data_IF_576407350490
#
_entry.id   IF_576407350490
#
_cell.length_a   1.000
_cell.length_b   1.000
_cell.length_c   1.000
_cell.angle_alpha   90.00
_cell.angle_beta   90.00
_cell.angle_gamma   90.00
#
_symmetry.space_group_name_H-M   'P 1'
#
loop_
_entity.id
_entity.type
_entity.pdbx_description
1 polymer ?
#
# COMPACT_ATOMS: atom_id res chain seq x y z
N UNK A 1 -20.94 -0.49 -1.74
CA UNK A 1 -21.17 -2.64 -2.34
C UNK A 1 -21.89 -3.00 -2.87
N UNK A 2 -21.39 -3.52 -4.08
CA UNK A 2 -21.77 -4.17 -5.34
C UNK A 2 -23.16 -4.97 -4.62
N UNK A 3 -24.32 -4.59 -4.79
CA UNK A 3 -25.12 -6.06 -4.89
C UNK A 3 -25.43 -7.39 -5.71
N UNK A 4 -25.08 -8.36 -5.59
CA UNK A 4 -24.42 -8.89 -6.22
C UNK A 4 -25.70 -10.43 -6.23
N UNK A 5 -26.14 -10.60 -7.53
CA UNK A 5 -27.12 -11.47 -7.68
C UNK A 5 -26.60 -12.99 -7.61
N UNK A 6 -27.24 -14.06 -6.92
CA UNK A 6 -26.91 -15.19 -6.86
C UNK A 6 -27.85 -16.07 -7.67
N UNK A 7 -26.62 -16.86 -8.96
CA UNK A 7 -27.09 -17.18 -9.89
C UNK A 7 -28.02 -18.44 -9.89
N UNK A 8 -28.34 -19.04 -8.54
CA UNK A 8 -29.30 -20.54 -8.35
C UNK A 8 -30.58 -19.77 -7.80
N UNK A 9 -30.77 -18.48 -7.17
CA UNK A 9 -32.17 -18.50 -6.58
C UNK A 9 -32.47 -17.15 -6.78
N UNK A 10 -31.89 -15.97 -7.93
CA UNK A 10 -32.14 -14.65 -8.59
C UNK A 10 -31.86 -13.66 -7.94
N UNK A 11 -31.99 -13.99 -5.86
CA UNK A 11 -32.08 -12.84 -5.23
C UNK A 11 -30.65 -11.87 -5.52
N UNK A 12 -31.01 -10.82 -4.92
CA UNK A 12 -29.99 -9.28 -4.93
C UNK A 12 -29.64 -9.55 -3.28
N UNK A 13 -28.05 -9.35 -3.29
CA UNK A 13 -27.47 -8.80 -2.03
C UNK A 13 -27.84 -9.73 -1.11
N UNK A 14 -27.94 -10.99 -1.46
CA UNK A 14 -28.18 -12.12 -0.89
C UNK A 14 -26.11 -12.63 -0.24
N UNK A 15 -25.42 -12.76 -1.48
CA UNK A 15 -24.51 -13.37 -1.48
C UNK A 15 -23.15 -12.62 -0.88
N UNK A 16 -22.45 -13.77 0.06
CA UNK A 16 -21.34 -13.03 0.88
C UNK A 16 -20.56 -13.75 1.29
N UNK A 17 -19.34 -13.15 1.21
CA UNK A 17 -17.79 -14.33 1.20
C UNK A 17 -17.65 -15.20 2.23
N UNK A 18 -17.19 -16.49 1.47
CA UNK A 18 -17.32 -17.84 2.57
C UNK A 18 -15.99 -17.82 2.62
N UNK A 19 -15.72 -19.17 3.94
CA UNK A 19 -14.37 -18.90 3.86
C UNK A 19 -14.08 -20.39 3.55
N UNK A 20 -12.92 -20.97 3.18
CA UNK A 20 -12.05 -22.10 2.61
C UNK A 20 -12.28 -23.24 3.43
N UNK A 21 -13.14 -24.56 3.00
CA UNK A 21 -13.32 -25.37 3.83
C UNK A 21 -12.22 -26.97 4.03
N UNK A 22 -12.29 -26.92 2.39
CA UNK A 22 -11.40 -28.03 1.83
C UNK A 22 -9.85 -27.55 1.14
N UNK A 23 -8.88 -27.90 1.54
CA UNK A 23 -7.61 -28.10 0.71
C UNK A 23 -8.10 -27.54 -1.16
N UNK A 24 -8.63 -28.37 -1.67
CA UNK A 24 -8.74 -28.09 -3.38
C UNK A 24 -9.19 -26.68 -3.33
N UNK A 25 -10.06 -26.02 -2.45
CA UNK A 25 -10.71 -24.59 -2.34
C UNK A 25 -9.56 -23.58 -2.13
N UNK A 26 -8.81 -23.99 -0.94
CA UNK A 26 -7.77 -23.14 0.02
C UNK A 26 -6.59 -23.06 -1.55
N UNK A 27 -6.44 -24.09 -2.25
CA UNK A 27 -5.52 -24.05 -3.70
C UNK A 27 -5.70 -23.32 -4.68
N UNK A 28 -7.76 -23.37 -4.92
CA UNK A 28 -8.18 -22.56 -6.33
C UNK A 28 -7.77 -20.90 -5.67
N UNK A 29 -8.12 -20.87 -4.41
CA UNK A 29 -7.85 -19.17 -3.77
C UNK A 29 -6.93 -18.91 -4.31
N UNK A 30 -5.91 -19.65 -3.12
CA UNK A 30 -4.31 -19.22 -3.89
C UNK A 30 -3.81 -18.88 -4.83
N UNK A 31 -4.08 -19.91 -6.02
CA UNK A 31 -3.22 -19.79 -7.50
C UNK A 31 -4.34 -19.28 -8.47
N UNK A 32 -5.56 -19.01 -8.58
CA UNK A 32 -6.23 -18.40 -9.65
C UNK A 32 -7.43 -17.00 -8.64
N UNK A 33 -7.34 -16.45 -9.42
CA UNK A 33 -8.39 -14.74 -9.00
C UNK A 33 -9.73 -15.22 -8.80
N UNK A 34 -9.87 -15.99 -8.03
CA UNK A 34 -11.34 -16.37 -7.53
C UNK A 34 -11.42 -16.33 -6.29
N UNK A 35 -13.03 -15.42 -5.41
CA UNK A 35 -13.35 -15.58 -3.91
C UNK A 35 -14.16 -16.92 -3.80
N UNK A 36 -14.14 -17.70 -2.71
CA UNK A 36 -15.49 -18.23 -2.23
C UNK A 36 -16.40 -17.29 -1.84
N UNK A 37 -17.75 -17.10 -2.33
CA UNK A 37 -18.58 -16.83 -1.96
C UNK A 37 -20.14 -18.17 -1.99
N UNK A 38 -20.98 -17.56 -0.46
CA UNK A 38 -22.35 -17.68 -0.52
C UNK A 38 -23.67 -17.54 -0.16
N UNK A 39 -24.38 -17.80 -0.59
CA UNK A 39 -26.05 -17.31 -0.60
C UNK A 39 -26.42 -17.16 0.56
N UNK A 40 -27.09 -16.44 1.76
CA UNK A 40 -27.78 -16.80 2.43
C UNK A 40 -28.95 -17.77 2.51
N UNK A 41 -29.47 -17.28 1.43
CA UNK A 41 -31.09 -17.59 1.23
C UNK A 41 -31.24 -18.88 0.69
N UNK A 42 -30.36 -19.72 -0.80
CA UNK A 42 -30.41 -20.73 -0.85
C UNK A 42 -29.58 -21.98 -0.67
N UNK A 43 -28.38 -21.13 0.04
CA UNK A 43 -27.24 -22.05 0.28
C UNK A 43 -26.31 -22.38 -0.78
N UNK A 44 -26.62 -21.99 -1.82
CA UNK A 44 -25.45 -21.84 -2.49
C UNK A 44 -24.09 -21.46 -2.53
N UNK A 45 -23.16 -22.37 -2.62
CA UNK A 45 -21.86 -21.94 -2.73
C UNK A 45 -20.52 -21.73 -4.11
N UNK A 46 -20.25 -21.20 -4.22
CA UNK A 46 -19.43 -21.35 -5.53
C UNK A 46 -17.98 -20.21 -5.80
N UNK A 47 -17.25 -20.26 -6.86
CA UNK A 47 -16.21 -19.49 -6.68
C UNK A 47 -16.64 -18.12 -8.12
N UNK A 48 -16.57 -16.89 -7.33
CA UNK A 48 -16.72 -16.04 -8.32
C UNK A 48 -15.24 -15.07 -8.78
N UNK A 49 -15.18 -14.79 -9.95
CA UNK A 49 -13.80 -14.32 -10.61
C UNK A 49 -14.22 -12.74 -10.13
N UNK A 50 -12.32 -12.69 -9.71
CA UNK A 50 -12.77 -11.47 -8.90
C UNK A 50 -11.84 -10.25 -9.80
N UNK A 51 -10.77 -10.69 -10.73
CA UNK A 51 -9.90 -10.53 -11.70
C UNK A 51 -8.61 -10.50 -10.71
N UNK A 52 -7.49 -10.52 -11.79
CA UNK A 52 -5.91 -10.44 -11.05
C UNK A 52 -6.11 -9.02 -10.70
N UNK A 53 -6.53 -7.97 -11.07
CA UNK A 53 -6.00 -6.66 -10.01
C UNK A 53 -7.04 -7.13 -8.85
N UNK A 54 -7.78 -7.19 -8.28
CA UNK A 54 -8.33 -7.07 -7.49
C UNK A 54 -7.52 -8.77 -6.13
N UNK A 55 -6.97 -9.48 -7.00
CA UNK A 55 -6.12 -10.56 -6.28
C UNK A 55 -4.69 -10.32 -5.68
N UNK A 56 -3.96 -9.49 -7.08
CA UNK A 56 -2.49 -8.89 -6.80
C UNK A 56 -2.70 -7.79 -5.96
N UNK A 57 -3.65 -6.92 -5.78
CA UNK A 57 -4.04 -5.47 -4.83
C UNK A 57 -5.04 -5.02 -4.27
N UNK A 58 -5.84 -6.31 -3.75
CA UNK A 58 -6.88 -6.73 -2.80
C UNK A 58 -6.41 -6.68 -1.38
N UNK A 59 -6.43 -5.37 -1.11
CA UNK A 59 -6.23 -5.32 0.61
C UNK A 59 -5.46 -4.75 1.15
N UNK A 60 -4.66 -3.93 0.20
CA UNK A 60 -3.10 -2.99 0.68
C UNK A 60 -4.08 -1.80 1.16
N UNK A 61 -5.42 -1.77 1.91
CA UNK A 61 -5.21 -0.71 3.05
C UNK A 61 -4.44 -0.57 4.33
N UNK A 62 -3.83 -1.14 4.82
CA UNK A 62 -3.17 -1.98 6.04
C UNK A 62 -1.88 -1.21 5.73
N UNK A 63 -1.76 -1.73 4.22
CA UNK A 63 0.24 -1.43 3.79
C UNK A 63 -0.06 0.00 3.44
N UNK A 64 -0.79 0.92 2.71
CA UNK A 64 -0.75 2.00 2.97
C UNK A 64 -0.56 2.73 3.58
N UNK A 65 -1.28 2.75 5.04
CA UNK A 65 -0.56 3.47 6.27
C UNK A 65 0.97 3.48 6.49
N UNK A 66 1.53 2.19 6.65
CA UNK A 66 2.67 1.52 6.75
C UNK A 66 3.86 2.44 5.77
N UNK A 67 3.39 2.68 4.48
CA UNK A 67 4.33 3.15 3.55
C UNK A 67 4.01 4.31 3.47
N UNK A 68 3.19 5.16 4.02
CA UNK A 68 3.24 6.85 4.14
C UNK A 68 4.26 7.33 5.05
N UNK A 69 4.15 6.64 6.04
CA UNK A 69 5.25 6.47 7.66
C UNK A 69 6.42 6.49 7.11
N UNK A 70 6.99 5.73 6.41
CA UNK A 70 8.42 5.42 5.66
C UNK A 70 8.82 6.52 4.60
N UNK A 71 7.81 7.26 3.43
CA UNK A 71 7.93 8.30 2.87
C UNK A 71 8.10 9.71 4.08
N UNK A 72 7.46 9.91 4.88
CA UNK A 72 7.59 11.28 5.35
C UNK A 72 8.89 11.19 6.56
N UNK A 73 9.03 10.13 7.21
CA UNK A 73 10.32 9.71 7.60
C UNK A 73 11.62 10.13 6.88
N UNK A 74 12.04 9.69 5.86
CA UNK A 74 12.84 9.55 4.89
C UNK A 74 12.78 11.08 4.35
N UNK A 75 11.65 11.67 3.42
CA UNK A 75 11.72 13.45 3.32
C UNK A 75 11.88 14.06 4.55
N UNK A 76 11.65 13.50 5.83
CA UNK A 76 12.13 14.49 7.27
C UNK A 76 13.84 14.06 7.66
N UNK A 77 13.96 12.75 7.06
CA UNK A 77 15.54 13.18 7.28
C UNK A 77 16.54 13.38 6.68
N UNK A 78 16.23 13.54 4.83
CA UNK A 78 16.38 14.85 3.84
C UNK A 78 16.41 15.70 4.57
N UNK A 79 15.39 16.37 4.76
CA UNK A 79 15.45 17.92 4.95
C UNK A 79 16.62 18.05 6.62
N UNK A 80 16.42 17.20 7.40
CA UNK A 80 17.79 17.23 8.40
C UNK A 80 18.91 17.37 7.80
N UNK A 81 19.37 16.46 6.97
CA UNK A 81 20.45 16.39 6.29
C UNK A 81 20.94 18.17 5.59
N UNK A 82 19.90 18.23 5.22
CA UNK A 82 19.91 19.85 4.26
C UNK A 82 20.60 20.70 4.94
N UNK A 83 19.93 21.24 6.39
CA UNK A 83 19.71 21.87 7.43
C UNK A 83 21.41 21.61 7.94
N UNK A 84 21.54 20.53 8.56
CA UNK A 84 23.14 20.49 8.72
C UNK A 84 23.91 20.89 7.72
N UNK A 85 24.06 20.38 6.67
CA UNK A 85 24.57 20.89 5.67
C UNK A 85 24.73 22.36 5.20
N UNK A 86 23.61 23.26 5.44
CA UNK A 86 23.65 24.91 5.34
C UNK A 86 24.49 25.68 6.63
N UNK A 87 23.94 24.98 8.07
CA UNK A 87 25.01 25.05 9.16
C UNK A 87 26.43 24.91 9.06
N UNK A 88 27.01 23.86 8.49
CA UNK A 88 28.17 23.05 8.01
C UNK A 88 29.00 24.22 7.20
N UNK A 89 28.07 24.70 6.01
CA UNK A 89 28.41 25.60 5.01
C UNK A 89 28.69 27.26 5.61
N UNK A 90 27.75 27.80 5.98
CA UNK A 90 27.94 28.60 7.48
C UNK A 90 29.09 28.46 8.62
N UNK A 91 29.36 28.07 8.95
CA UNK A 91 30.72 27.36 9.66
C UNK A 91 31.79 27.36 8.77
N UNK A 92 32.07 27.15 7.77
CA UNK A 92 33.16 27.01 7.16
C UNK A 92 33.20 28.72 6.22
N UNK A 93 32.17 29.17 5.50
CA UNK A 93 32.18 30.12 4.89
C UNK A 93 32.72 31.48 6.17
N UNK A 94 32.36 31.10 7.33
CA UNK A 94 33.09 32.17 8.52
C UNK A 94 34.23 32.00 8.49
N UNK A 95 34.83 31.12 8.13
CA UNK A 95 36.24 30.67 8.54
C UNK A 95 37.12 31.00 7.24
N UNK A 96 36.58 31.04 5.77
CA UNK A 96 37.22 31.10 5.00
C UNK A 96 36.96 32.85 4.44
N UNK A 97 36.16 33.65 5.02
CA UNK A 97 36.24 34.91 4.99
C UNK A 97 37.26 35.54 4.92
N UNK A 98 38.28 35.79 6.02
CA UNK A 98 39.83 36.12 5.81
C UNK A 98 40.65 35.47 5.35
N UNK A 99 40.32 34.67 4.77
CA UNK A 99 41.76 33.97 4.11
C UNK A 99 41.33 34.51 2.50
N UNK A 100 40.34 34.54 2.09
CA UNK A 100 39.75 35.03 0.87
C UNK A 100 39.92 36.33 0.51
N UNK A 101 40.10 37.63 1.73
CA UNK A 101 40.02 38.71 1.65
C UNK A 101 41.97 39.04 1.89
N UNK A 102 42.61 37.97 2.65
CA UNK A 102 44.42 38.04 2.13
C UNK A 102 44.45 38.14 1.03
N UNK A 103 44.25 37.07 0.08
CA UNK A 103 44.07 36.28 -1.36
C UNK A 103 43.93 38.17 -2.34
N UNK A 104 43.13 38.83 -1.83
CA UNK A 104 42.73 39.53 -2.68
C UNK A 104 42.97 40.76 -2.43
N UNK A 105 43.70 40.78 -1.73
CA UNK A 105 44.62 42.29 -1.18
C UNK A 105 46.64 42.34 -1.86
N UNK A 106 46.88 40.45 -1.66
CA UNK A 106 48.01 40.60 -2.48
C UNK A 106 48.08 40.84 -4.28
#
# INVERSE_FOLDING_TARGET
MRLEVCPHCGKIGTLHRSRSRNFYERAVKFLLPYKIYRCSDCGWRGFRYIGWVEKLFGKTERRRKIAKWEVYFFLFFVFVLLVLAYFYFEKIGTALAPIVKEMLQK
#
